data_IF_130239477937
#
_entry.id   IF_130239477937
#
_cell.length_a   1.000
_cell.length_b   1.000
_cell.length_c   1.000
_cell.angle_alpha   90.00
_cell.angle_beta   90.00
_cell.angle_gamma   90.00
#
_symmetry.space_group_name_H-M   'P 1'
#
loop_
_entity.id
_entity.type
_entity.pdbx_description
1 polymer ?
#
# COMPACT_ATOMS: atom_id res chain seq x y z
N UNK A 1 18.81 6.28 6.65
CA UNK A 1 18.27 5.02 5.90
C UNK A 1 17.39 5.38 4.73
N UNK A 2 15.91 5.92 5.43
CA UNK A 2 14.94 6.26 4.26
C UNK A 2 15.20 7.02 3.36
N UNK A 3 15.95 8.43 2.78
CA UNK A 3 16.55 8.57 1.87
C UNK A 3 17.28 8.19 0.72
N UNK A 4 18.05 6.70 1.42
CA UNK A 4 18.43 6.28 0.25
C UNK A 4 17.64 4.65 -0.25
N UNK A 5 17.02 4.49 0.55
CA UNK A 5 15.70 3.81 0.13
C UNK A 5 14.69 4.13 -1.37
N UNK A 6 14.55 5.43 -0.67
CA UNK A 6 14.07 6.82 -1.58
C UNK A 6 14.34 7.21 -3.21
N UNK A 7 15.86 7.53 -2.79
CA UNK A 7 16.48 7.97 -3.91
C UNK A 7 16.98 6.87 -4.89
N UNK A 8 17.49 6.02 -4.40
CA UNK A 8 17.83 4.85 -5.35
C UNK A 8 17.09 3.71 -5.74
N UNK A 9 16.07 3.10 -4.58
CA UNK A 9 15.20 2.24 -4.30
C UNK A 9 15.26 0.90 -4.00
N UNK A 10 14.51 0.11 -3.67
CA UNK A 10 14.85 -0.69 -2.61
C UNK A 10 16.08 -1.53 -3.40
N UNK A 11 16.35 -1.63 -4.55
CA UNK A 11 16.94 -2.89 -4.94
C UNK A 11 17.61 -2.56 -6.27
N UNK A 12 17.92 -0.90 -6.50
CA UNK A 12 18.30 -0.52 -7.75
C UNK A 12 20.07 -0.61 -7.74
N UNK A 13 20.69 -0.72 -6.58
CA UNK A 13 22.11 -0.97 -6.51
C UNK A 13 22.36 -2.45 -5.76
N UNK A 14 22.89 -2.94 -5.99
CA UNK A 14 23.37 -4.61 -5.47
C UNK A 14 23.85 -4.22 -4.28
N UNK A 15 24.38 -3.06 -3.89
CA UNK A 15 25.28 -2.42 -2.71
C UNK A 15 24.26 -2.07 -1.74
N UNK A 16 22.96 -1.70 -1.69
CA UNK A 16 21.93 -1.42 -0.60
C UNK A 16 21.84 -2.30 0.29
N UNK A 17 21.88 -3.71 0.04
CA UNK A 17 21.82 -4.74 1.72
C UNK A 17 23.21 -3.94 2.43
N UNK A 18 24.23 -4.14 1.67
CA UNK A 18 25.23 -4.28 2.50
C UNK A 18 25.63 -2.60 3.18
N UNK A 19 24.91 -1.37 2.65
CA UNK A 19 24.65 -0.18 3.00
C UNK A 19 24.56 -0.10 4.54
N UNK A 20 23.02 -0.70 4.44
CA UNK A 20 22.36 -0.88 5.90
C UNK A 20 22.51 -1.79 6.52
N UNK A 21 22.96 -2.96 6.14
CA UNK A 21 24.04 -3.68 7.33
C UNK A 21 25.24 -2.59 8.19
N UNK A 22 26.13 -2.31 6.81
CA UNK A 22 27.24 -1.14 7.71
C UNK A 22 26.39 -0.10 8.91
N UNK A 23 25.21 0.27 8.49
CA UNK A 23 24.76 1.55 9.22
C UNK A 23 24.26 0.53 10.67
N UNK A 24 23.53 -0.56 10.44
CA UNK A 24 23.18 -0.93 11.68
C UNK A 24 24.21 -1.80 12.40
N UNK A 25 25.38 -1.76 12.30
CA UNK A 25 26.68 -2.59 12.71
C UNK A 25 27.26 -1.16 13.48
N UNK A 26 27.43 0.06 12.68
CA UNK A 26 27.88 0.80 13.54
C UNK A 26 26.98 1.35 14.64
N UNK A 27 26.02 0.86 14.81
CA UNK A 27 25.14 1.37 16.42
C UNK A 27 25.66 0.06 17.29
N UNK A 28 26.32 -1.07 17.11
CA UNK A 28 26.72 -2.03 18.28
C UNK A 28 27.44 -2.76 17.71
N UNK A 29 28.39 -3.32 18.48
CA UNK A 29 28.76 -4.82 18.20
C UNK A 29 27.73 -5.60 18.19
N UNK A 30 27.54 -6.83 17.11
CA UNK A 30 26.72 -7.94 17.14
C UNK A 30 27.86 -8.82 16.76
N UNK A 31 27.44 -10.34 17.48
CA UNK A 31 28.06 -11.33 17.42
C UNK A 31 27.91 -12.24 16.08
N UNK A 32 29.01 -13.25 15.20
CA UNK A 32 28.65 -13.42 13.99
C UNK A 32 27.64 -13.62 13.55
N UNK A 33 26.94 -14.53 14.02
CA UNK A 33 25.94 -15.70 13.82
C UNK A 33 24.36 -14.34 13.66
N UNK A 34 24.70 -13.64 14.62
CA UNK A 34 23.11 -12.28 14.14
C UNK A 34 23.40 -11.62 13.27
N UNK A 35 25.25 -11.15 13.10
CA UNK A 35 25.67 -10.68 11.88
C UNK A 35 24.72 -11.22 10.43
N UNK A 36 24.76 -12.47 9.86
CA UNK A 36 24.84 -13.30 9.30
C UNK A 36 23.21 -13.36 9.07
N UNK A 37 22.30 -13.59 10.23
CA UNK A 37 20.94 -13.44 10.48
C UNK A 37 20.19 -12.12 9.78
N UNK A 38 21.13 -10.85 10.40
CA UNK A 38 20.48 -9.83 10.37
C UNK A 38 20.39 -9.44 8.55
N UNK A 39 21.56 -9.97 7.93
CA UNK A 39 22.25 -9.66 6.67
C UNK A 39 21.01 -10.37 5.80
N UNK A 40 20.63 -11.74 5.91
CA UNK A 40 19.75 -12.62 5.22
C UNK A 40 18.38 -12.16 5.54
N UNK A 41 18.36 -11.33 6.63
CA UNK A 41 16.61 -10.87 6.97
C UNK A 41 16.40 -9.70 5.95
N UNK A 42 17.82 -8.38 6.30
CA UNK A 42 17.56 -7.59 5.43
C UNK A 42 17.70 -7.64 3.87
N UNK A 43 18.14 -8.33 2.94
CA UNK A 43 17.93 -9.32 1.70
C UNK A 43 16.71 -9.83 1.95
N UNK A 44 15.92 -10.19 2.34
CA UNK A 44 14.97 -11.19 1.69
C UNK A 44 13.83 -9.74 2.23
N UNK A 45 13.72 -9.31 3.42
CA UNK A 45 12.70 -7.70 3.01
C UNK A 45 12.95 -6.85 2.29
N UNK A 46 14.16 -6.17 1.78
CA UNK A 46 14.28 -5.69 0.17
C UNK A 46 13.31 -5.97 -1.12
N UNK A 47 13.70 -7.53 -1.27
CA UNK A 47 13.28 -8.53 -2.55
C UNK A 47 11.89 -8.20 -2.40
N UNK A 48 11.53 -8.32 -1.19
CA UNK A 48 9.82 -8.85 -0.99
C UNK A 48 9.25 -7.09 -1.10
N UNK A 49 9.81 -6.34 -0.84
CA UNK A 49 9.60 -5.00 -0.94
C UNK A 49 9.40 -4.28 -2.52
N UNK A 50 10.77 -4.70 -2.95
CA UNK A 50 10.61 -4.98 -4.09
C UNK A 50 9.61 -5.06 -5.64
N UNK A 51 9.65 -6.64 -4.96
CA UNK A 51 8.28 -7.31 -5.63
C UNK A 51 6.44 -6.90 -5.13
N UNK A 52 6.45 -6.06 -4.48
CA UNK A 52 5.54 -5.39 -3.35
C UNK A 52 4.59 -6.81 -2.73
N UNK A 53 5.45 -7.56 -2.49
CA UNK A 53 4.52 -8.87 -1.80
C UNK A 53 5.45 -9.44 -0.50
N UNK A 54 4.78 -8.58 0.34
CA UNK A 54 4.59 -9.00 1.94
C UNK A 54 4.24 -10.41 2.27
N UNK A 55 5.04 -11.43 2.47
CA UNK A 55 5.09 -13.06 2.99
C UNK A 55 4.57 -12.40 4.48
N UNK A 56 5.59 -11.62 5.48
CA UNK A 56 5.31 -12.26 6.74
C UNK A 56 4.35 -11.68 6.87
N UNK A 57 3.39 -12.31 8.11
CA UNK A 57 2.31 -12.47 9.63
C UNK A 57 2.38 -10.52 9.70
N UNK A 58 3.18 -10.23 10.23
CA UNK A 58 3.37 -9.05 11.09
C UNK A 58 3.93 -8.01 10.12
N UNK A 59 4.76 -8.11 8.65
CA UNK A 59 4.49 -7.31 7.94
C UNK A 59 2.82 -6.77 7.35
N UNK A 60 2.03 -7.88 7.68
CA UNK A 60 0.68 -7.81 6.42
C UNK A 60 -0.08 -7.26 7.26
N UNK A 61 -0.19 -7.49 8.56
CA UNK A 61 -0.37 -6.80 9.94
C UNK A 61 -0.09 -4.86 9.82
N UNK A 62 1.19 -4.92 9.67
CA UNK A 62 1.45 -3.36 9.74
C UNK A 62 1.30 -2.94 8.72
N UNK A 63 0.79 -3.29 7.83
CA UNK A 63 0.90 -2.80 5.86
C UNK A 63 -0.86 -2.55 6.21
N UNK A 64 -1.99 -3.55 6.90
CA UNK A 64 -3.21 -3.03 7.02
C UNK A 64 -3.41 -2.55 8.18
N UNK A 65 -2.87 -2.11 8.56
CA UNK A 65 -3.36 -1.12 10.11
C UNK A 65 -2.92 0.15 9.38
N UNK A 66 -1.75 0.56 8.74
CA UNK A 66 -1.44 1.82 8.06
C UNK A 66 -2.03 1.86 6.58
N UNK A 67 -2.53 1.39 5.91
CA UNK A 67 -3.60 1.44 5.01
C UNK A 67 -4.94 1.81 5.72
N UNK A 68 -5.74 0.98 6.44
CA UNK A 68 -6.79 1.82 7.50
C UNK A 68 -6.83 3.06 7.92
N UNK A 69 -5.07 3.49 8.35
CA UNK A 69 -5.04 4.67 8.82
C UNK A 69 -5.06 6.15 7.57
N UNK A 70 -4.23 5.46 6.35
CA UNK A 70 -4.66 6.35 5.04
C UNK A 70 -6.00 6.84 4.85
N UNK A 71 -6.60 5.17 4.61
CA UNK A 71 -8.16 5.27 4.06
C UNK A 71 -9.01 6.61 4.95
N UNK A 72 -8.67 6.33 6.26
CA UNK A 72 -9.56 7.07 6.80
C UNK A 72 -9.51 8.53 7.02
N UNK A 73 -7.89 8.97 6.90
CA UNK A 73 -7.87 10.19 6.93
C UNK A 73 -8.32 10.46 5.36
N UNK A 74 -8.20 10.22 4.19
CA UNK A 74 -8.58 10.50 2.54
C UNK A 74 -10.16 10.67 2.32
N UNK A 75 -10.85 9.46 3.30
CA UNK A 75 -11.98 9.60 3.21
C UNK A 75 -12.65 10.67 3.96
N UNK A 76 -11.95 11.54 4.78
CA UNK A 76 -12.59 12.41 5.38
C UNK A 76 -12.89 13.96 4.98
N UNK A 77 -14.35 14.11 4.96
CA UNK A 77 -14.57 14.97 4.15
C UNK A 77 -14.66 16.49 4.76
N UNK A 78 -15.22 16.48 5.55
CA UNK A 78 -14.72 17.68 6.38
C UNK A 78 -13.63 18.39 7.74
N UNK A 79 -13.39 19.26 7.44
CA UNK A 79 -12.30 19.82 7.97
C UNK A 79 -12.05 19.44 9.68
N UNK A 80 -13.24 19.68 10.41
CA UNK A 80 -13.19 18.59 11.62
C UNK A 80 -12.52 17.21 11.77
N UNK A 81 -13.55 16.52 10.67
CA UNK A 81 -13.23 14.83 10.69
C UNK A 81 -11.52 15.18 10.27
N UNK A 82 -11.11 15.78 9.35
CA UNK A 82 -9.56 15.27 8.99
C UNK A 82 -8.79 16.12 9.91
N UNK A 83 -9.16 16.98 11.21
CA UNK A 83 -8.12 17.40 12.18
C UNK A 83 -8.22 15.66 13.22
N UNK A 84 -9.67 15.40 13.12
CA UNK A 84 -9.62 14.29 14.02
C UNK A 84 -9.11 12.89 13.67
N UNK A 85 -9.08 12.67 12.23
CA UNK A 85 -8.23 11.31 11.47
C UNK A 85 -7.02 11.58 11.72
N UNK A 86 -6.47 13.04 11.38
CA UNK A 86 -5.04 13.08 11.69
C UNK A 86 -4.59 12.78 12.71
N UNK A 87 -5.28 13.12 13.76
CA UNK A 87 -4.47 12.74 15.50
C UNK A 87 -4.51 11.77 15.89
N UNK A 88 -5.58 10.75 15.30
CA UNK A 88 -5.93 9.21 15.87
C UNK A 88 -4.84 8.50 14.58
N UNK A 89 -4.74 9.01 13.75
CA UNK A 89 -3.65 8.06 13.09
C UNK A 89 -2.29 8.44 13.67
N UNK A 90 -1.99 9.46 13.83
CA UNK A 90 -0.34 9.57 15.15
C UNK A 90 -0.71 9.07 16.00
N UNK A 91 -1.56 8.39 16.98
CA UNK A 91 -1.62 7.48 18.00
C UNK A 91 -1.66 6.56 17.64
N UNK A 92 -2.03 6.15 16.38
CA UNK A 92 -2.15 4.47 15.69
C UNK A 92 -0.77 3.93 15.14
N UNK A 93 -0.16 5.57 14.77
CA UNK A 93 1.28 4.75 13.91
C UNK A 93 1.97 4.76 15.12
N UNK A 94 2.00 5.90 16.31
CA UNK A 94 2.80 5.43 17.39
C UNK A 94 2.35 4.07 18.20
N UNK A 95 1.74 3.03 18.11
CA UNK A 95 1.04 2.63 18.63
C UNK A 95 1.79 1.20 17.73
N UNK A 96 2.30 1.57 16.81
CA UNK A 96 2.35 0.12 16.17
C UNK A 96 4.15 0.54 15.79
N UNK A 97 4.40 1.87 16.42
CA UNK A 97 6.15 1.74 16.56
C UNK A 97 6.82 2.20 15.32
N UNK A 98 5.71 3.18 14.78
CA UNK A 98 6.04 3.84 13.67
C UNK A 98 6.10 5.45 13.45
N UNK A 99 6.06 5.85 14.87
CA UNK A 99 6.21 7.34 14.93
C UNK A 99 6.77 8.25 13.84
N UNK A 100 7.63 7.78 13.72
CA UNK A 100 9.12 8.28 12.82
C UNK A 100 8.43 8.48 11.04
N UNK A 101 7.39 7.69 10.74
CA UNK A 101 6.97 7.80 9.87
C UNK A 101 5.80 8.87 9.69
N UNK A 102 5.00 9.88 10.35
CA UNK A 102 4.21 10.40 10.40
C UNK A 102 4.28 11.46 9.51
N UNK A 103 4.79 11.83 9.52
CA UNK A 103 5.44 13.11 8.34
C UNK A 103 5.21 12.47 6.89
N UNK A 104 5.74 11.70 6.47
CA UNK A 104 5.52 10.95 5.51
C UNK A 104 4.25 10.24 4.85
N UNK A 105 3.46 9.84 5.93
CA UNK A 105 2.04 9.63 6.37
C UNK A 105 1.16 10.77 5.55
N UNK A 106 1.71 11.69 6.14
CA UNK A 106 0.64 13.42 5.99
C UNK A 106 0.88 13.67 4.48
N UNK A 107 2.01 13.13 4.27
CA UNK A 107 2.31 13.84 2.33
C UNK A 107 1.54 12.66 1.67
N UNK A 108 2.12 11.37 1.64
CA UNK A 108 1.10 10.42 0.87
C UNK A 108 -0.87 10.49 0.99
N UNK A 109 -1.27 11.61 2.49
CA UNK A 109 -2.62 11.33 2.36
C UNK A 109 -2.58 12.81 1.72
N UNK A 110 -1.86 13.67 1.62
CA UNK A 110 -1.75 15.39 0.59
C UNK A 110 -2.24 14.90 -0.18
N UNK A 111 -1.03 14.17 -1.40
CA UNK A 111 -1.28 13.51 -2.37
C UNK A 111 -2.22 13.11 -3.08
N UNK A 112 -2.52 11.87 -2.13
CA UNK A 112 -3.72 11.15 -2.69
C UNK A 112 -5.03 12.11 -2.68
N UNK A 113 -5.30 12.99 -1.49
CA UNK A 113 -6.46 14.11 -1.61
C UNK A 113 -6.40 14.90 -2.61
N UNK A 114 -4.70 15.51 -3.75
CA UNK A 114 -5.00 15.81 -4.94
C UNK A 114 -4.81 15.14 -5.75
N UNK A 115 -4.86 13.96 -5.64
CA UNK A 115 -5.60 12.99 -7.15
C UNK A 115 -6.84 12.50 -7.00
N UNK A 116 -7.04 12.72 -5.94
CA UNK A 116 -8.93 12.34 -5.53
C UNK A 116 -9.59 13.76 -6.50
N UNK A 117 -8.96 14.80 -5.41
CA UNK A 117 -9.63 16.33 -6.16
C UNK A 117 -9.41 16.27 -7.74
N UNK A 118 -8.64 15.52 -8.38
CA UNK A 118 -8.38 15.60 -10.12
C UNK A 118 -9.34 14.73 -10.77
N UNK A 119 -9.58 13.56 -9.59
CA UNK A 119 -10.35 12.41 -10.29
C UNK A 119 -11.84 12.84 -10.36
N UNK A 120 -12.20 13.45 -9.43
CA UNK A 120 -13.47 14.13 -9.08
C UNK A 120 -14.18 15.29 -10.28
N UNK A 121 -12.99 16.04 -10.29
CA UNK A 121 -12.92 16.81 -11.38
C UNK A 121 -13.21 16.23 -12.84
N UNK A 122 -12.59 15.51 -13.33
CA UNK A 122 -12.45 14.57 -14.65
C UNK A 122 -13.60 13.71 -14.90
N UNK A 123 -13.56 13.19 -14.08
CA UNK A 123 -14.62 12.11 -13.96
C UNK A 123 -16.37 11.93 -13.09
N UNK A 124 -16.46 12.92 -12.17
CA UNK A 124 -17.49 13.83 -11.74
C UNK A 124 -18.52 13.06 -12.31
N UNK A 125 -18.83 13.80 -13.39
CA UNK A 125 -20.07 13.53 -14.65
C UNK A 125 -20.48 11.99 -14.92
N UNK A 126 -19.50 11.02 -14.90
CA UNK A 126 -19.58 9.98 -15.22
C UNK A 126 -19.90 9.14 -13.96
N UNK A 127 -19.38 9.59 -12.83
CA UNK A 127 -19.64 8.64 -11.96
C UNK A 127 -21.06 9.08 -11.28
N UNK A 128 -21.56 10.31 -11.56
CA UNK A 128 -22.91 10.62 -11.38
C UNK A 128 -23.88 9.95 -12.17
N UNK A 129 -23.38 9.88 -13.47
CA UNK A 129 -24.78 9.12 -13.96
C UNK A 129 -24.12 7.46 -13.58
N UNK A 130 -23.52 6.90 -13.29
CA UNK A 130 -23.15 5.71 -12.97
C UNK A 130 -24.18 5.43 -11.88
N UNK A 131 -24.19 6.48 -10.40
CA UNK A 131 -24.84 6.38 -9.22
C UNK A 131 -26.35 6.88 -9.85
N UNK A 132 -26.90 7.20 -10.84
CA UNK A 132 -28.36 7.69 -10.70
C UNK A 132 -28.88 5.74 -11.79
N UNK A 133 -27.39 5.46 -12.52
CA UNK A 133 -28.27 4.53 -13.27
C UNK A 133 -28.36 2.79 -12.20
N UNK A 134 -27.56 3.19 -10.98
CA UNK A 134 -27.30 2.22 -10.22
C UNK A 134 -29.14 2.10 -9.00
N UNK A 135 -29.03 3.98 -9.16
CA UNK A 135 -30.35 3.83 -8.36
C UNK A 135 -31.39 3.52 -8.94
N UNK A 136 -31.30 4.01 -10.23
CA UNK A 136 -32.67 3.19 -11.23
C UNK A 136 -33.12 1.96 -11.90
N UNK A 137 -31.39 0.94 -11.69
CA UNK A 137 -31.91 -0.33 -11.74
C UNK A 137 -31.83 -0.66 -9.88
N UNK A 138 -32.48 -0.20 -9.15
CA UNK A 138 -32.52 -0.95 -7.55
C UNK A 138 -31.60 -1.43 -7.05
N UNK A 139 -30.13 -1.22 -7.48
CA UNK A 139 -29.11 -2.14 -6.48
C UNK A 139 -28.87 -1.07 -5.93
N UNK A 140 -29.32 -1.25 -4.46
CA UNK A 140 -29.08 -0.44 -3.40
C UNK A 140 -28.23 -1.15 -2.72
N UNK A 141 -26.79 -0.30 -3.12
CA UNK A 141 -25.84 -0.36 -2.26
C UNK A 141 -25.09 -1.42 -0.85
N UNK A 142 -24.91 -2.81 -1.86
CA UNK A 142 -24.74 -3.97 -0.70
C UNK A 142 -24.18 -5.49 -1.74
N UNK A 143 -24.44 -5.27 -2.62
CA UNK A 143 -24.14 -6.33 -3.25
C UNK A 143 -22.20 -6.15 -3.83
N UNK A 144 -21.64 -7.26 -2.97
CA UNK A 144 -20.11 -6.91 -3.21
C UNK A 144 -19.98 -7.50 -4.87
N UNK A 145 -19.39 -6.35 -5.55
CA UNK A 145 -18.54 -5.78 -6.80
C UNK A 145 -17.24 -6.92 -6.39
N UNK A 146 -17.57 -7.91 -6.81
CA UNK A 146 -16.38 -9.21 -6.72
C UNK A 146 -15.45 -8.64 -8.08
N UNK A 147 -14.58 -8.48 -8.17
CA UNK A 147 -13.70 -7.50 -9.14
C UNK A 147 -13.70 -9.05 -9.54
N UNK A 148 -14.26 -8.85 -10.85
CA UNK A 148 -13.96 -10.46 -11.52
C UNK A 148 -12.39 -9.48 -12.05
N UNK A 149 -11.55 -10.75 -11.66
CA UNK A 149 -10.39 -11.31 -12.20
C UNK A 149 -10.02 -11.15 -13.81
N UNK A 150 -9.54 -10.76 -13.95
CA UNK A 150 -9.08 -10.76 -15.84
C UNK A 150 -8.53 -11.87 -16.24
N UNK A 151 -8.12 -12.63 -15.38
CA UNK A 151 -7.76 -14.31 -15.61
C UNK A 151 -8.85 -15.14 -15.96
N UNK A 152 -10.73 -14.78 -15.73
CA UNK A 152 -11.36 -15.67 -16.57
C UNK A 152 -11.41 -15.28 -17.71
N UNK A 153 -10.86 -14.53 -19.00
CA UNK A 153 -11.41 -14.07 -19.47
C UNK A 153 -10.79 -14.82 -20.60
N UNK A 154 -9.09 -16.00 -19.91
CA UNK A 154 -8.62 -16.74 -20.97
C UNK A 154 -8.68 -18.12 -21.26
N UNK A 155 -9.85 -18.48 -20.15
CA UNK A 155 -10.10 -19.85 -20.35
C UNK A 155 -11.45 -20.20 -21.06
N UNK A 156 -12.31 -19.55 -21.48
CA UNK A 156 -13.60 -19.08 -22.48
C UNK A 156 -13.03 -19.43 -23.75
N UNK A 157 -12.02 -18.79 -24.66
CA UNK A 157 -11.20 -18.49 -25.74
C UNK A 157 -10.34 -20.09 -25.90
N UNK A 158 -9.95 -21.24 -24.83
CA UNK A 158 -9.67 -22.12 -25.03
C UNK A 158 -10.75 -23.52 -24.94
N UNK A 159 -12.01 -23.66 -25.11
CA UNK A 159 -12.57 -24.49 -25.37
C UNK A 159 -13.71 -24.64 -26.45
N UNK A 160 -13.67 -23.30 -27.20
CA UNK A 160 -14.43 -23.66 -28.89
C UNK A 160 -13.95 -23.92 -29.60
N UNK A 161 -12.70 -24.36 -29.99
CA UNK A 161 -11.94 -24.95 -31.10
C UNK A 161 -11.48 -26.68 -31.34
N UNK A 162 -12.53 -27.51 -30.76
CA UNK A 162 -12.85 -28.95 -30.97
C UNK A 162 -13.63 -29.39 -31.33
N UNK A 163 -14.53 -29.32 -32.39
CA UNK A 163 -15.86 -30.24 -32.30
C UNK A 163 -15.82 -29.29 -34.08
N UNK A 164 -16.06 -30.66 -35.01
CA UNK A 164 -16.05 -30.79 -36.95
C UNK A 164 -14.77 -29.56 -37.58
N UNK A 165 -14.30 -30.92 -38.01
CA UNK A 165 -14.20 -32.03 -39.40
C UNK A 165 -13.56 -33.46 -39.13
#
# INVERSE_FOLDING_TARGET
MWLVLKENGYMSDPSTPSKISSLLESSRNMPPSTRSQLSSTITRLLTQAEAGKLSDPVMKVLFQRLKTHIFNRVSASSSGERVKAASTATEGLATTGLPEFVSQVADICEQLGKVGEVDRKCHGKWYEEIAEEMERLGLEGGEELTRSSSADSEAVASTSSDSSV
#
